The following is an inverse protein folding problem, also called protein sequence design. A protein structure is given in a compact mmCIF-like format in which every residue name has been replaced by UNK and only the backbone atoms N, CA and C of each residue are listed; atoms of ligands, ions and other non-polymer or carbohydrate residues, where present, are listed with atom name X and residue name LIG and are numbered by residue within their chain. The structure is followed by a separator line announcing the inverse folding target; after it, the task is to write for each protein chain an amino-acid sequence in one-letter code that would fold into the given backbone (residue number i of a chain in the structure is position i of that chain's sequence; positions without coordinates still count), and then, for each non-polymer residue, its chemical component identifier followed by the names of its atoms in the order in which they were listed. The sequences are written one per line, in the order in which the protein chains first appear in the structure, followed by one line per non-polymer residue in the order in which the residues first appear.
data_IF_808384155789
#
_entry.id   IF_808384155789
#
_cell.length_a   1.000
_cell.length_b   1.000
_cell.length_c   1.000
_cell.angle_alpha   90.00
_cell.angle_beta   90.00
_cell.angle_gamma   90.00
#
_symmetry.space_group_name_H-M   'P 1'
#
loop_
_entity.id
_entity.type
_entity.pdbx_description
1 polymer ?
#
# COMPACT_ATOMS: atom_id res chain seq x y z
N UNK A 1 -35.71 8.78 -24.86
CA UNK A 1 -35.98 7.81 -22.76
C UNK A 1 -34.71 7.53 -22.33
N UNK A 2 -33.82 6.96 -23.23
CA UNK A 2 -32.62 6.80 -22.13
C UNK A 2 -31.45 7.52 -22.07
N UNK A 3 -31.19 8.39 -23.28
CA UNK A 3 -30.44 9.56 -23.21
C UNK A 3 -30.50 10.38 -22.37
N UNK A 4 -31.87 10.85 -21.73
CA UNK A 4 -32.36 11.44 -20.99
C UNK A 4 -31.89 11.96 -19.50
N UNK A 5 -32.19 9.83 -19.07
CA UNK A 5 -31.95 9.53 -18.02
C UNK A 5 -30.56 9.18 -17.65
N UNK A 6 -29.76 8.68 -18.54
CA UNK A 6 -28.03 8.85 -18.08
C UNK A 6 -27.30 10.11 -17.74
N UNK A 7 -28.11 11.61 -18.58
CA UNK A 7 -27.92 12.88 -18.10
C UNK A 7 -28.32 13.25 -16.64
N UNK A 8 -29.47 13.08 -16.35
CA UNK A 8 -29.64 13.05 -15.11
C UNK A 8 -29.32 12.21 -13.81
N UNK A 9 -28.89 11.09 -14.21
CA UNK A 9 -28.00 10.38 -13.06
C UNK A 9 -26.62 10.97 -12.77
N UNK A 10 -26.13 11.02 -13.93
CA UNK A 10 -24.90 11.79 -13.62
C UNK A 10 -24.61 13.05 -12.44
N UNK A 11 -25.55 13.82 -12.26
CA UNK A 11 -25.27 14.74 -11.46
C UNK A 11 -26.40 14.32 -9.97
N UNK A 12 -26.29 13.41 -9.18
CA UNK A 12 -27.08 13.44 -8.10
C UNK A 12 -26.28 13.39 -7.31
N UNK A 13 -26.03 13.97 -6.28
CA UNK A 13 -24.69 13.93 -4.59
C UNK A 13 -25.64 12.76 -4.36
N UNK A 14 -24.84 12.29 -3.27
CA UNK A 14 -24.96 11.57 -1.73
C UNK A 14 -26.72 12.34 -1.05
N UNK A 15 -26.68 13.02 -0.87
CA UNK A 15 -27.84 13.75 -0.42
C UNK A 15 -29.02 13.71 -0.95
N UNK A 16 -29.04 13.58 -2.57
CA UNK A 16 -30.08 13.15 -3.39
C UNK A 16 -30.43 11.31 -3.04
N UNK A 17 -29.46 10.98 -2.98
CA UNK A 17 -29.68 9.13 -3.21
C UNK A 17 -30.06 8.93 -2.06
N UNK A 18 -29.88 9.60 -0.91
CA UNK A 18 -30.69 9.14 0.56
C UNK A 18 -32.01 10.07 0.68
N UNK A 19 -32.25 10.53 -0.03
CA UNK A 19 -33.81 11.03 -0.30
C UNK A 19 -34.58 10.25 -0.45
N UNK A 20 -34.12 9.26 -2.12
CA UNK A 20 -34.81 8.41 -2.65
C UNK A 20 -35.03 7.24 -1.92
N UNK A 21 -34.07 6.81 -0.94
CA UNK A 21 -34.28 5.42 -0.07
C UNK A 21 -35.19 5.87 1.04
N UNK A 22 -35.84 6.71 1.11
CA UNK A 22 -36.47 6.92 2.34
C UNK A 22 -38.06 6.60 1.83
N UNK A 23 -38.63 7.01 0.21
CA UNK A 23 -39.69 6.77 -0.39
C UNK A 23 -39.91 5.15 -0.75
N UNK A 24 -39.09 4.75 -0.09
CA UNK A 24 -39.50 2.92 -0.73
C UNK A 24 -40.07 2.42 0.65
N UNK A 25 -39.99 2.64 1.66
CA UNK A 25 -40.46 2.10 2.61
C UNK A 25 -42.17 2.28 3.11
N UNK A 26 -42.83 3.21 1.91
CA UNK A 26 -44.04 3.61 2.58
C UNK A 26 -44.87 3.04 1.22
N UNK A 27 -45.05 2.06 1.17
CA UNK A 27 -46.38 1.62 0.62
C UNK A 27 -46.38 0.15 -0.02
N UNK A 28 -46.53 -1.44 1.13
CA UNK A 28 -46.78 -2.80 1.13
C UNK A 28 -48.07 -2.35 1.85
N UNK A 29 -49.07 -2.32 0.89
CA UNK A 29 -50.48 -3.35 1.02
C UNK A 29 -51.28 -3.22 -0.42
N UNK A 30 -51.52 -4.50 -0.90
CA UNK A 30 -52.71 -5.11 -1.66
C UNK A 30 -52.37 -4.91 -3.11
N UNK A 31 -52.51 -6.13 -3.78
CA UNK A 31 -52.96 -6.65 -4.31
C UNK A 31 -51.81 -7.50 -5.72
N UNK A 32 -52.12 -8.56 -6.29
CA UNK A 32 -51.77 -9.44 -6.99
C UNK A 32 -51.32 -9.38 -7.96
N UNK A 33 -51.35 -8.10 -8.75
CA UNK A 33 -50.38 -8.05 -9.27
C UNK A 33 -49.04 -7.26 -9.61
N UNK A 34 -48.72 -6.97 -8.40
CA UNK A 34 -47.53 -7.01 -7.70
C UNK A 34 -46.47 -7.66 -7.22
N UNK A 35 -46.68 -9.08 -7.82
CA UNK A 35 -46.09 -10.23 -8.00
C UNK A 35 -45.00 -10.42 -9.03
N UNK A 36 -45.71 -10.34 -10.23
CA UNK A 36 -45.17 -10.23 -11.61
C UNK A 36 -44.05 -8.87 -11.70
N UNK A 37 -44.74 -7.62 -11.19
CA UNK A 37 -44.08 -6.94 -11.63
C UNK A 37 -42.83 -6.67 -10.48
N UNK A 38 -42.69 -7.17 -9.89
CA UNK A 38 -41.86 -7.34 -8.62
C UNK A 38 -40.90 -8.24 -9.09
N UNK A 39 -40.94 -9.67 -9.60
CA UNK A 39 -39.93 -10.23 -10.62
C UNK A 39 -39.32 -10.18 -11.23
N UNK A 40 -40.16 -8.88 -12.34
CA UNK A 40 -39.34 -8.66 -13.38
C UNK A 40 -38.31 -7.07 -13.32
N UNK A 41 -39.23 -6.37 -12.07
CA UNK A 41 -38.20 -5.43 -11.47
C UNK A 41 -37.26 -6.33 -10.28
N UNK A 42 -36.82 -7.00 -10.03
CA UNK A 42 -35.90 -7.92 -9.37
C UNK A 42 -34.96 -8.30 -10.02
N UNK A 43 -35.52 -8.85 -11.46
CA UNK A 43 -34.72 -9.62 -12.54
C UNK A 43 -33.89 -8.29 -12.97
N UNK A 44 -34.22 -7.49 -13.57
CA UNK A 44 -34.24 -6.01 -14.05
C UNK A 44 -32.64 -5.17 -13.08
N UNK A 45 -33.31 -5.18 -11.83
CA UNK A 45 -32.38 -4.47 -10.55
C UNK A 45 -31.11 -5.47 -10.73
N UNK A 46 -31.34 -7.04 -10.76
CA UNK A 46 -30.00 -7.94 -10.36
C UNK A 46 -29.34 -7.50 -12.02
N UNK A 47 -29.91 -7.56 -12.90
CA UNK A 47 -29.32 -7.75 -14.59
C UNK A 47 -28.63 -6.33 -14.46
N UNK A 48 -29.32 -5.04 -13.53
CA UNK A 48 -28.72 -3.75 -13.68
C UNK A 48 -27.61 -3.78 -12.85
N UNK A 49 -27.53 -4.33 -11.43
CA UNK A 49 -26.62 -4.84 -10.07
C UNK A 49 -25.26 -5.79 -11.24
N UNK A 50 -25.62 -6.87 -11.69
CA UNK A 50 -24.67 -7.24 -12.33
C UNK A 50 -23.86 -6.36 -13.69
N UNK A 51 -25.02 -5.49 -14.26
CA UNK A 51 -24.01 -5.08 -15.14
C UNK A 51 -23.44 -3.42 -15.01
N UNK A 52 -23.37 -3.21 -13.62
CA UNK A 52 -23.00 -1.92 -13.16
C UNK A 52 -21.72 -2.57 -12.23
N UNK A 53 -21.98 -4.07 -11.88
CA UNK A 53 -20.51 -4.83 -11.23
C UNK A 53 -19.53 -5.02 -12.31
N UNK A 54 -20.75 -5.59 -13.20
CA UNK A 54 -19.55 -5.59 -14.82
C UNK A 54 -18.74 -4.25 -15.66
N UNK A 55 -19.12 -3.44 -15.07
CA UNK A 55 -18.28 -2.28 -15.02
C UNK A 55 -17.50 -1.73 -14.56
N UNK A 56 -16.79 -2.58 -13.60
CA UNK A 56 -15.93 -2.23 -12.49
C UNK A 56 -14.41 -3.18 -12.87
N UNK A 57 -14.59 -3.66 -13.99
CA UNK A 57 -12.94 -4.51 -14.63
C UNK A 57 -12.52 -2.96 -15.41
N UNK A 58 -11.32 -2.15 -15.05
CA UNK A 58 -10.58 -1.40 -15.68
C UNK A 58 -10.51 -1.55 -17.39
N UNK A 59 -10.76 -1.25 -18.19
CA UNK A 59 -9.95 -2.25 -19.32
C UNK A 59 -8.80 -1.14 -19.53
N UNK A 60 -7.82 -1.94 -20.97
CA UNK A 60 -6.95 -1.50 -20.89
C UNK A 60 -6.96 0.20 -21.63
N UNK A 61 -7.99 0.81 -22.48
CA UNK A 61 -8.59 1.79 -23.22
C UNK A 61 -8.82 2.63 -22.13
N UNK A 62 -9.61 2.71 -20.98
CA UNK A 62 -9.89 3.29 -19.73
C UNK A 62 -8.74 3.65 -19.07
N UNK A 63 -7.84 3.16 -18.86
CA UNK A 63 -6.73 3.49 -18.02
C UNK A 63 -5.56 4.35 -18.93
N UNK A 64 -5.17 4.09 -20.37
CA UNK A 64 -5.11 4.78 -21.19
C UNK A 64 -5.13 6.13 -21.35
N UNK A 65 -6.87 6.58 -21.34
CA UNK A 65 -7.61 7.31 -21.30
C UNK A 65 -7.34 8.45 -20.22
N UNK A 66 -7.06 7.43 -18.82
CA UNK A 66 -7.25 8.66 -17.92
C UNK A 66 -6.34 9.12 -17.58
N UNK A 67 -5.05 8.46 -18.58
CA UNK A 67 -3.44 9.21 -18.23
C UNK A 67 -3.29 9.96 -19.40
N UNK A 68 -4.04 10.09 -20.03
CA UNK A 68 -3.92 10.99 -21.70
C UNK A 68 -4.52 12.43 -21.89
N UNK A 69 -6.00 11.75 -21.02
CA UNK A 69 -7.24 12.68 -21.45
C UNK A 69 -7.25 14.54 -20.00
N UNK A 70 -6.86 15.16 -21.10
CA UNK A 70 -6.80 16.38 -20.73
C UNK A 70 -5.49 16.85 -20.82
N UNK A 71 -4.70 17.74 -19.56
CA UNK A 71 -3.41 17.38 -19.17
C UNK A 71 -3.14 16.35 -19.05
N UNK A 72 -1.69 15.73 -19.87
CA UNK A 72 -1.13 14.23 -20.03
C UNK A 72 -0.75 14.00 -18.03
N UNK A 73 -0.54 13.08 -17.52
CA UNK A 73 -0.45 13.15 -16.27
C UNK A 73 -1.06 12.85 -15.25
N UNK A 74 -0.46 12.95 -14.11
CA UNK A 74 -1.34 13.09 -12.68
C UNK A 74 -1.03 14.21 -11.65
N UNK A 75 0.48 14.91 -11.84
CA UNK A 75 0.52 15.67 -10.72
C UNK A 75 0.87 17.20 -11.71
N UNK A 76 0.54 18.24 -11.31
CA UNK A 76 1.50 19.68 -11.87
C UNK A 76 2.30 20.13 -10.48
N UNK A 77 3.09 21.14 -10.80
CA UNK A 77 3.52 22.13 -10.24
C UNK A 77 3.07 23.73 -10.24
N UNK A 78 2.20 23.88 -9.09
CA UNK A 78 1.64 25.42 -8.78
C UNK A 78 1.98 26.19 -7.76
N UNK A 79 1.98 27.94 -8.19
CA UNK A 79 2.49 28.84 -7.27
C UNK A 79 1.66 28.57 -6.23
N UNK A 80 2.53 28.89 -4.85
CA UNK A 80 1.43 29.36 -3.79
C UNK A 80 1.26 30.65 -3.15
N UNK A 81 2.54 31.69 -4.04
CA UNK A 81 2.73 33.02 -3.60
C UNK A 81 1.74 34.03 -4.74
N UNK A 82 1.80 34.89 -4.54
CA UNK A 82 1.00 36.02 -5.40
C UNK A 82 2.13 36.49 -7.11
N UNK A 83 1.83 36.50 -7.52
CA UNK A 83 2.79 36.67 -8.34
C UNK A 83 2.26 37.31 -9.64
N UNK A 84 1.44 39.03 -9.79
CA UNK A 84 0.35 39.83 -10.30
C UNK A 84 0.67 40.82 -10.51
N UNK A 85 1.70 41.50 -9.16
CA UNK A 85 2.20 42.84 -9.44
C UNK A 85 3.65 42.49 -9.47
N UNK A 86 4.01 43.93 -9.81
CA UNK A 86 5.38 44.08 -9.99
C UNK A 86 6.08 43.85 -8.61
N UNK A 87 5.57 44.13 -7.48
CA UNK A 87 6.06 44.06 -6.80
C UNK A 87 6.16 42.28 -5.70
N UNK A 88 5.26 41.30 -6.84
CA UNK A 88 5.13 39.84 -6.23
C UNK A 88 6.18 39.77 -6.74
N UNK A 89 6.69 40.44 -7.59
CA UNK A 89 7.93 39.38 -8.92
C UNK A 89 9.15 39.93 -8.34
N UNK A 90 9.20 41.57 -7.69
CA UNK A 90 10.30 41.57 -6.92
C UNK A 90 10.49 40.67 -5.24
N UNK A 91 9.59 40.52 -4.87
CA UNK A 91 9.58 39.86 -3.46
C UNK A 91 10.20 38.21 -3.86
N UNK A 92 9.62 37.69 -5.00
CA UNK A 92 9.61 36.27 -5.42
C UNK A 92 10.91 35.81 -6.04
N UNK A 93 11.73 37.03 -6.79
CA UNK A 93 12.52 36.91 -7.30
C UNK A 93 13.48 37.42 -6.96
N UNK A 94 13.98 38.57 -7.70
CA UNK A 94 15.36 39.97 -7.59
C UNK A 94 14.63 41.03 -7.22
N UNK A 95 15.09 41.87 -6.31
CA UNK A 95 15.93 41.92 -5.43
C UNK A 95 15.57 40.60 -4.26
N UNK A 96 14.42 40.69 -4.15
CA UNK A 96 14.04 40.02 -2.32
C UNK A 96 13.99 38.76 -2.51
N UNK A 97 14.67 37.64 -3.07
CA UNK A 97 14.87 36.18 -2.88
C UNK A 97 16.40 36.25 -2.14
N UNK A 98 17.06 37.29 -2.18
CA UNK A 98 18.69 37.21 -1.74
C UNK A 98 18.52 36.69 -0.31
N UNK A 99 17.51 37.99 0.52
CA UNK A 99 17.38 37.41 1.76
C UNK A 99 17.36 36.42 2.54
N UNK A 100 16.46 35.29 1.83
CA UNK A 100 16.05 34.21 2.64
C UNK A 100 17.53 33.31 1.92
N UNK A 101 17.69 33.54 0.54
CA UNK A 101 19.44 32.84 0.66
C UNK A 101 20.06 33.13 1.51
N UNK A 102 20.68 34.42 1.74
CA UNK A 102 21.29 34.65 2.80
C UNK A 102 21.14 34.27 4.77
N UNK A 103 19.63 33.94 4.79
CA UNK A 103 19.41 33.24 5.96
C UNK A 103 19.22 31.63 5.61
N UNK A 104 19.38 30.92 5.01
CA UNK A 104 19.55 29.76 5.12
C UNK A 104 21.11 29.50 4.73
N UNK A 105 21.59 30.14 3.92
CA UNK A 105 23.36 30.21 4.79
C UNK A 105 24.14 30.32 5.41
N UNK A 106 23.46 31.18 6.17
CA UNK A 106 23.74 31.38 7.95
C UNK A 106 23.45 30.06 8.61
N UNK A 107 22.34 29.60 8.28
CA UNK A 107 21.53 28.24 9.30
C UNK A 107 20.46 28.18 8.32
N UNK A 108 21.37 26.53 7.83
CA UNK A 108 20.32 25.50 6.98
C UNK A 108 19.16 25.07 7.14
N UNK A 109 18.89 25.18 8.86
CA UNK A 109 17.45 24.57 9.10
C UNK A 109 16.31 25.56 8.91
N UNK A 110 16.70 26.95 8.85
CA UNK A 110 16.19 28.31 7.85
C UNK A 110 14.99 27.40 6.63
N UNK A 111 16.07 26.79 6.02
CA UNK A 111 15.35 26.17 4.48
C UNK A 111 14.02 25.63 4.87
N UNK A 112 13.93 25.00 5.83
CA UNK A 112 12.21 24.78 6.31
C UNK A 112 11.71 25.59 6.47
N UNK A 113 11.72 27.01 6.99
CA UNK A 113 10.98 28.18 7.22
C UNK A 113 10.57 28.70 6.06
N UNK A 114 11.53 28.96 4.57
CA UNK A 114 11.61 29.65 3.67
C UNK A 114 11.34 29.05 2.30
N UNK A 115 11.74 27.88 2.04
CA UNK A 115 11.05 26.78 1.13
C UNK A 115 9.88 25.83 1.05
N UNK A 116 9.99 25.21 0.14
CA UNK A 116 8.84 23.78 0.19
C UNK A 116 9.69 22.61 0.56
N UNK A 117 10.80 23.04 0.81
CA UNK A 117 11.73 21.57 1.70
C UNK A 117 11.07 20.66 2.90
N UNK A 118 10.58 21.37 3.72
CA UNK A 118 9.68 20.74 4.89
C UNK A 118 7.95 20.08 4.49
N UNK A 119 7.83 20.22 3.64
CA UNK A 119 6.02 19.47 2.74
C UNK A 119 6.65 19.06 1.54
N UNK A 120 8.25 18.56 0.92
CA UNK A 120 8.35 17.92 -0.71
C UNK A 120 9.44 16.61 0.12
N UNK A 121 8.55 15.93 -1.09
CA UNK A 121 9.07 14.27 -0.96
C UNK A 121 9.74 13.97 -2.06
N UNK A 122 10.69 13.79 -2.52
CA UNK A 122 11.55 12.66 -3.64
C UNK A 122 10.53 11.23 -3.58
N UNK A 123 10.05 10.90 -4.88
CA UNK A 123 9.91 9.33 -4.85
C UNK A 123 10.63 8.63 -6.30
N UNK A 124 11.45 8.32 -6.06
CA UNK A 124 12.66 7.86 -6.48
C UNK A 124 12.66 6.23 -6.92
N UNK A 125 12.98 6.43 -8.13
CA UNK A 125 12.92 4.93 -8.41
C UNK A 125 13.88 4.70 -10.12
N UNK A 126 14.20 3.56 -10.06
CA UNK A 126 15.12 2.95 -11.43
C UNK A 126 14.49 1.92 -12.13
N UNK A 127 12.85 1.57 -11.94
CA UNK A 127 12.40 0.66 -12.75
C UNK A 127 12.46 -0.37 -12.59
N UNK A 128 13.36 -0.95 -11.78
CA UNK A 128 14.31 -2.37 -12.04
C UNK A 128 13.08 -3.37 -11.81
N UNK A 129 11.86 -2.90 -10.64
CA UNK A 129 10.98 -3.71 -10.00
C UNK A 129 9.46 -3.38 -10.04
N UNK A 130 9.13 -2.56 -11.34
CA UNK A 130 7.80 -2.06 -11.41
C UNK A 130 6.47 -2.92 -11.64
N UNK A 131 5.73 -2.76 -10.18
CA UNK A 131 4.60 -3.87 -10.29
C UNK A 131 4.97 -5.48 -10.35
N UNK A 132 4.19 -5.83 -11.16
CA UNK A 132 4.64 -7.70 -11.79
C UNK A 132 5.23 -7.74 -12.94
N UNK A 133 5.55 -6.33 -13.46
CA UNK A 133 6.26 -5.85 -14.82
C UNK A 133 7.78 -6.37 -15.15
N UNK A 134 8.34 -6.43 -13.74
CA UNK A 134 9.65 -6.45 -13.77
C UNK A 134 10.50 -5.07 -14.17
N UNK A 135 11.71 -5.31 -14.31
CA UNK A 135 12.85 -4.51 -14.85
C UNK A 135 12.47 -3.81 -16.31
N UNK A 136 11.49 -2.75 -16.26
CA UNK A 136 10.59 -2.38 -17.65
C UNK A 136 11.71 -1.01 -17.76
N UNK A 137 12.49 -0.23 -16.76
CA UNK A 137 13.13 0.96 -17.09
C UNK A 137 12.71 2.09 -16.75
N UNK A 138 13.69 2.94 -15.85
CA UNK A 138 13.05 4.08 -15.14
C UNK A 138 12.21 4.87 -15.88
N UNK A 139 11.75 5.45 -17.27
CA UNK A 139 11.15 6.31 -17.77
C UNK A 139 9.73 5.20 -17.54
N UNK A 140 9.61 4.27 -17.74
CA UNK A 140 8.51 3.32 -17.81
C UNK A 140 7.79 3.42 -16.73
N UNK A 141 8.62 3.00 -15.24
CA UNK A 141 8.25 3.29 -14.07
C UNK A 141 7.22 4.67 -14.02
N UNK A 142 7.33 6.20 -14.55
CA UNK A 142 7.22 7.26 -14.48
C UNK A 142 5.64 7.42 -14.30
N UNK A 143 4.56 6.65 -14.69
CA UNK A 143 3.48 6.55 -14.58
C UNK A 143 2.72 5.59 -12.58
N UNK A 144 3.92 5.09 -12.88
CA UNK A 144 3.73 4.73 -10.99
C UNK A 144 4.14 5.19 -10.16
N UNK A 145 4.96 6.44 -10.77
CA UNK A 145 5.64 7.23 -9.73
C UNK A 145 4.96 8.61 -9.87
N UNK A 146 4.64 9.09 -10.93
CA UNK A 146 2.96 9.91 -10.45
C UNK A 146 2.20 9.44 -9.78
N UNK A 147 1.35 8.36 -9.89
CA UNK A 147 0.97 7.82 -8.90
C UNK A 147 0.89 8.25 -7.53
N UNK A 148 2.24 7.51 -6.94
CA UNK A 148 2.67 7.53 -5.79
C UNK A 148 2.56 9.29 -5.13
N UNK A 149 2.86 10.12 -5.83
CA UNK A 149 2.80 11.50 -6.15
C UNK A 149 1.34 11.94 -5.79
N UNK A 150 0.01 11.92 -6.58
CA UNK A 150 -0.98 11.68 -6.17
C UNK A 150 -1.48 11.04 -5.02
N UNK A 151 -0.85 10.08 -4.58
CA UNK A 151 -1.44 9.76 -3.21
C UNK A 151 -0.89 10.36 -2.03
N UNK A 152 0.40 10.90 -2.09
CA UNK A 152 0.84 11.51 -0.89
C UNK A 152 0.27 12.78 -0.78
N UNK A 153 -0.21 13.44 -1.97
CA UNK A 153 -1.14 14.72 -1.62
C UNK A 153 -2.34 14.29 -1.53
N UNK A 154 -3.34 13.73 -1.79
CA UNK A 154 -4.65 13.23 -1.23
C UNK A 154 -4.39 12.74 0.05
N UNK A 155 -3.87 11.99 0.31
CA UNK A 155 -4.45 11.84 1.82
C UNK A 155 -2.88 12.07 3.29
N UNK A 156 -1.98 13.12 2.76
CA UNK A 156 -0.96 13.80 3.38
C UNK A 156 -0.68 14.91 3.66
N UNK A 157 -1.41 15.41 2.04
CA UNK A 157 -1.27 16.99 1.59
C UNK A 157 0.66 17.18 1.26
N UNK A 158 1.25 16.29 1.24
CA UNK A 158 2.57 16.41 0.76
C UNK A 158 2.94 16.57 -0.28
N UNK A 159 3.82 17.58 -1.30
CA UNK A 159 3.89 17.64 -2.35
C UNK A 159 5.05 16.52 -2.86
N UNK A 160 5.25 16.25 -3.64
CA UNK A 160 6.20 15.46 -4.73
C UNK A 160 6.84 15.97 -6.02
N UNK A 161 8.04 15.31 -6.00
CA UNK A 161 8.60 15.25 -7.38
C UNK A 161 9.07 13.48 -7.24
N UNK A 162 8.59 13.32 -8.85
CA UNK A 162 8.99 11.88 -8.84
C UNK A 162 10.13 12.15 -9.70
N UNK A 163 11.41 11.25 -9.53
CA UNK A 163 12.66 11.06 -9.86
C UNK A 163 12.72 9.92 -10.46
N UNK A 164 12.91 9.99 -11.96
CA UNK A 164 13.40 8.61 -12.63
C UNK A 164 14.71 8.36 -12.78
N UNK A 165 15.70 7.54 -12.01
CA UNK A 165 16.93 7.36 -11.90
C UNK A 165 17.49 6.49 -13.09
N UNK A 166 17.81 6.84 -14.11
CA UNK A 166 18.51 5.40 -15.13
C UNK A 166 20.06 5.29 -14.98
N UNK A 167 19.93 4.49 -13.81
CA UNK A 167 21.16 3.96 -13.01
C UNK A 167 20.97 2.52 -12.34
N UNK A 168 21.37 1.70 -12.77
CA UNK A 168 21.02 0.30 -12.32
C UNK A 168 22.58 -0.21 -11.08
N UNK A 169 23.57 0.47 -11.26
CA UNK A 169 24.32 0.60 -10.41
C UNK A 169 23.80 1.41 -8.86
N UNK A 170 24.08 0.39 -8.40
CA UNK A 170 23.50 0.61 -6.45
C UNK A 170 23.93 2.17 -6.19
N UNK A 171 26.01 1.96 -6.18
CA UNK A 171 26.54 2.67 -5.77
C UNK A 171 26.85 4.31 -6.22
N UNK A 172 26.11 4.14 -7.51
CA UNK A 172 26.10 5.47 -8.65
C UNK A 172 24.78 6.13 -8.59
N UNK A 173 23.70 4.58 -8.06
CA UNK A 173 22.31 5.22 -7.79
C UNK A 173 22.47 6.21 -6.44
N UNK A 174 23.10 5.86 -5.46
CA UNK A 174 23.18 6.43 -4.45
C UNK A 174 24.02 7.43 -4.48
N UNK A 175 24.94 8.06 -4.82
CA UNK A 175 25.30 9.08 -4.95
C UNK A 175 24.73 10.06 -6.12
N UNK A 176 23.67 9.78 -7.01
CA UNK A 176 22.90 10.46 -7.92
C UNK A 176 21.55 11.29 -6.87
N UNK A 177 21.67 10.30 -5.54
CA UNK A 177 20.48 10.89 -4.91
C UNK A 177 20.80 11.49 -3.86
N UNK A 178 21.62 10.82 -3.44
CA UNK A 178 22.44 12.05 -2.44
C UNK A 178 22.97 13.48 -2.84
N UNK A 179 22.91 14.00 -4.21
CA UNK A 179 23.64 15.34 -5.01
C UNK A 179 21.93 15.74 -4.99
N UNK A 180 20.98 15.33 -4.94
CA UNK A 180 19.35 15.71 -4.91
C UNK A 180 19.34 16.26 -3.46
N UNK A 181 19.15 15.43 -2.52
CA UNK A 181 18.65 14.96 -1.32
C UNK A 181 18.72 16.25 -0.71
N UNK A 182 19.25 17.47 -0.55
CA UNK A 182 19.56 18.45 -0.40
C UNK A 182 18.17 19.35 -0.73
N UNK A 183 17.04 18.88 -1.59
CA UNK A 183 15.84 19.94 -2.24
C UNK A 183 14.85 19.59 -1.60
N UNK A 184 15.04 17.76 -0.61
CA UNK A 184 13.66 17.52 -0.07
C UNK A 184 13.41 16.94 1.18
N UNK A 185 12.48 17.28 2.04
CA UNK A 185 12.34 17.01 3.07
C UNK A 185 12.32 15.27 3.95
N UNK A 186 12.24 14.53 2.43
CA UNK A 186 12.22 12.78 2.72
C UNK A 186 12.12 12.30 1.21
N UNK A 187 12.74 11.26 1.18
CA UNK A 187 13.22 9.82 0.30
C UNK A 187 11.94 9.03 0.11
N UNK A 188 11.35 8.80 -0.92
CA UNK A 188 10.52 7.80 -1.41
C UNK A 188 10.85 6.73 -1.64
N UNK A 189 11.85 5.25 -1.74
CA UNK A 189 12.63 4.88 -2.94
C UNK A 189 11.20 3.84 -3.45
N UNK A 190 11.01 3.58 -4.69
CA UNK A 190 10.34 2.68 -5.14
C UNK A 190 10.64 1.95 -6.35
N UNK A 191 9.87 0.57 -6.37
CA UNK A 191 10.32 -0.25 -7.84
C UNK A 191 11.65 -0.33 -7.63
N UNK A 192 12.46 -0.56 -6.74
CA UNK A 192 13.84 -0.99 -7.07
C UNK A 192 13.83 -2.72 -6.32
N UNK A 193 14.60 -3.55 -7.41
CA UNK A 193 14.41 -4.73 -6.95
C UNK A 193 15.61 -5.16 -5.91
N UNK A 194 15.33 -6.19 -5.25
CA UNK A 194 15.81 -6.91 -4.10
C UNK A 194 17.62 -7.66 -4.96
N UNK A 195 18.67 -7.80 -4.30
CA UNK A 195 18.75 -7.55 -3.22
C UNK A 195 19.26 -5.90 -3.22
N UNK A 196 19.67 -5.04 -4.20
CA UNK A 196 20.07 -3.80 -4.43
C UNK A 196 18.86 -2.76 -3.57
N UNK A 197 18.22 -3.02 -3.57
CA UNK A 197 17.45 -1.73 -2.59
C UNK A 197 17.58 -2.24 -1.01
N UNK A 198 17.64 -3.41 -0.21
CA UNK A 198 18.59 -3.64 0.58
C UNK A 198 19.85 -2.68 1.11
N UNK A 199 20.74 -2.42 0.28
CA UNK A 199 21.74 -1.35 0.02
C UNK A 199 21.59 -0.15 -0.34
N UNK A 200 20.40 0.26 -1.23
CA UNK A 200 20.39 1.49 -1.29
C UNK A 200 19.50 2.34 -0.02
N UNK A 201 19.10 1.35 0.38
CA UNK A 201 18.06 2.46 1.54
C UNK A 201 18.78 2.32 2.60
N UNK A 202 19.68 1.02 3.20
CA UNK A 202 20.34 1.67 4.48
C UNK A 202 21.39 2.10 4.06
N UNK A 203 22.45 2.37 3.08
CA UNK A 203 23.15 3.71 2.81
C UNK A 203 22.63 4.56 2.63
N UNK A 204 21.66 4.98 1.95
CA UNK A 204 21.11 6.29 2.25
C UNK A 204 20.37 7.15 3.31
N UNK A 205 19.65 5.78 4.47
CA UNK A 205 19.72 6.43 5.77
C UNK A 205 20.67 6.55 6.62
N UNK A 206 21.86 6.02 6.60
CA UNK A 206 23.40 6.36 7.23
C UNK A 206 24.00 7.75 6.65
N UNK A 207 23.82 7.87 5.32
CA UNK A 207 24.33 8.77 4.73
C UNK A 207 23.50 10.12 4.66
N UNK A 208 22.24 10.01 4.80
CA UNK A 208 21.43 11.64 4.83
C UNK A 208 20.57 11.83 6.08
N UNK A 209 20.58 12.88 6.42
CA UNK A 209 19.67 13.66 7.57
C UNK A 209 18.32 13.68 7.46
N UNK A 210 17.26 13.14 6.06
CA UNK A 210 16.52 13.28 6.42
C UNK A 210 15.75 11.39 6.02
N UNK A 211 14.33 11.25 6.67
CA UNK A 211 13.79 10.32 6.04
C UNK A 211 13.93 9.50 5.13
N UNK A 212 14.43 8.20 5.02
CA UNK A 212 14.66 7.69 3.93
C UNK A 212 13.72 6.32 3.99
N UNK A 213 12.70 5.64 3.20
CA UNK A 213 11.91 5.01 2.80
C UNK A 213 12.04 4.12 1.50
N UNK A 214 11.85 2.29 1.88
CA UNK A 214 11.45 1.67 0.45
C UNK A 214 10.23 1.28 0.80
N UNK A 215 8.94 2.12 -0.16
CA UNK A 215 7.63 1.71 0.07
C UNK A 215 7.53 0.60 0.25
N UNK A 216 7.63 -0.43 -0.82
CA UNK A 216 7.39 -2.00 -1.66
C UNK A 216 7.84 -3.00 -0.03
N UNK A 217 9.15 -2.30 0.30
CA UNK A 217 9.43 -3.24 1.83
C UNK A 217 8.56 -2.56 2.94
N UNK A 218 8.48 -1.51 3.31
CA UNK A 218 8.05 -1.27 5.00
C UNK A 218 6.75 -0.46 4.43
N UNK A 219 6.40 -0.27 3.40
CA UNK A 219 4.44 0.56 3.14
C UNK A 219 3.97 -0.98 3.41
N UNK A 220 4.04 -1.86 2.57
CA UNK A 220 3.64 -3.37 2.74
C UNK A 220 3.76 -4.18 4.40
N UNK A 221 4.71 -3.96 4.73
CA UNK A 221 5.28 -4.71 6.17
C UNK A 221 4.16 -3.80 6.89
N UNK A 222 4.44 -2.79 7.00
CA UNK A 222 3.06 -2.15 7.99
C UNK A 222 1.90 -2.07 8.04
N UNK A 223 1.35 -2.37 6.74
CA UNK A 223 -0.14 -2.50 6.27
C UNK A 223 -0.72 -4.35 6.48
N UNK A 224 0.50 -5.09 6.36
CA UNK A 224 0.19 -6.83 6.42
C UNK A 224 0.35 -6.75 7.67
N UNK A 225 0.94 -5.76 8.32
CA UNK A 225 1.25 -5.91 10.49
C UNK A 225 0.14 -5.59 10.82
N UNK A 226 -0.21 -4.53 10.91
CA UNK A 226 -1.74 -4.32 11.11
C UNK A 226 -3.21 -5.11 10.95
N UNK A 227 -3.39 -5.43 9.85
CA UNK A 227 -4.08 -6.78 9.17
C UNK A 227 -3.48 -7.68 9.89
N UNK A 228 -2.47 -8.46 10.59
CA UNK A 228 -2.30 -9.36 11.17
C UNK A 228 -2.81 -9.11 12.60
N UNK A 229 -2.24 -8.33 13.31
CA UNK A 229 -2.84 -7.79 14.45
C UNK A 229 -4.70 -8.64 14.48
N UNK A 230 -5.00 -8.11 13.97
CA UNK A 230 -6.80 -7.59 13.23
C UNK A 230 -7.17 -9.17 13.57
N UNK A 231 -6.37 -9.38 12.46
CA UNK A 231 -6.98 -10.78 12.37
C UNK A 231 -6.76 -11.90 12.96
N UNK A 232 -5.52 -11.74 14.27
CA UNK A 232 -5.30 -12.60 14.95
C UNK A 232 -6.20 -12.64 16.44
N UNK A 233 -6.83 -11.45 16.83
CA UNK A 233 -7.81 -10.97 17.17
C UNK A 233 -8.81 -12.03 16.89
N UNK A 234 -9.75 -12.08 15.53
CA UNK A 234 -10.60 -12.34 15.47
C UNK A 234 -10.35 -14.12 15.21
N UNK A 235 -9.30 -14.43 14.98
CA UNK A 235 -9.30 -15.94 15.19
C UNK A 235 -8.67 -16.30 16.26
N UNK A 236 -8.82 -15.95 17.76
CA UNK A 236 -8.66 -15.97 18.77
C UNK A 236 -6.97 -16.62 19.33
N UNK A 237 -6.06 -16.13 18.59
CA UNK A 237 -5.34 -16.96 18.30
C UNK A 237 -3.96 -15.65 18.89
N UNK A 238 -2.41 -15.47 19.20
CA UNK A 238 -1.76 -15.10 20.03
C UNK A 238 -0.72 -15.13 18.83
N UNK A 239 0.11 -14.00 18.87
CA UNK A 239 1.25 -14.19 17.88
C UNK A 239 2.38 -14.83 17.91
N UNK A 240 2.72 -14.95 19.05
CA UNK A 240 3.98 -15.41 19.94
C UNK A 240 3.70 -17.08 19.37
N UNK A 241 2.15 -17.54 19.07
CA UNK A 241 2.38 -19.40 19.18
C UNK A 241 1.67 -19.86 17.80
N UNK A 242 1.48 -18.97 17.04
CA UNK A 242 1.24 -19.01 15.34
C UNK A 242 2.15 -19.57 14.45
N UNK A 243 1.93 -20.53 13.85
CA UNK A 243 2.99 -20.77 12.91
C UNK A 243 2.61 -20.30 11.78
N UNK A 244 3.75 -19.42 10.87
CA UNK A 244 3.34 -18.50 10.24
C UNK A 244 4.47 -19.03 8.32
N UNK A 245 3.83 -19.42 7.40
CA UNK A 245 4.63 -19.88 6.05
C UNK A 245 4.62 -18.62 4.99
N UNK A 246 5.24 -18.13 4.71
CA UNK A 246 6.15 -17.04 3.96
C UNK A 246 6.36 -17.84 2.42
N UNK A 247 5.46 -17.10 2.00
CA UNK A 247 5.76 -17.80 -0.18
C UNK A 247 6.10 -16.55 -0.61
N UNK A 248 7.84 -16.67 -0.69
CA UNK A 248 8.36 -15.45 -0.93
C UNK A 248 9.66 -15.42 -0.70
N UNK A 249 10.76 -14.51 -0.85
CA UNK A 249 11.62 -13.89 0.05
C UNK A 249 12.46 -12.91 -0.51
N UNK A 250 11.73 -11.99 -1.30
CA UNK A 250 11.93 -10.55 -1.65
C UNK A 250 11.68 -9.75 -0.80
N UNK A 251 12.35 -8.52 -1.14
CA UNK A 251 12.20 -6.99 -0.56
C UNK A 251 11.06 -7.01 0.74
N UNK A 252 9.42 -7.35 0.26
CA UNK A 252 8.26 -7.01 0.91
C UNK A 252 8.25 -7.81 2.15
N UNK A 253 8.79 -9.34 1.33
CA UNK A 253 8.68 -10.73 2.11
C UNK A 253 9.92 -11.07 3.24
N UNK A 254 10.97 -10.33 2.98
CA UNK A 254 11.81 -10.01 4.33
C UNK A 254 11.40 -9.40 5.28
N UNK A 255 10.48 -7.82 4.50
CA UNK A 255 10.64 -6.50 5.33
C UNK A 255 8.89 -7.16 6.53
N UNK A 256 8.02 -7.65 5.92
CA UNK A 256 7.08 -8.01 6.40
C UNK A 256 7.05 -9.20 7.74
N UNK A 257 8.00 -10.10 7.40
CA UNK A 257 8.28 -11.07 7.91
C UNK A 257 9.26 -10.49 9.52
N UNK A 258 10.45 -9.60 8.94
CA UNK A 258 10.91 -9.04 10.33
C UNK A 258 9.94 -8.29 11.04
N UNK A 259 9.00 -6.96 10.39
CA UNK A 259 7.79 -6.95 11.35
C UNK A 259 7.15 -7.23 12.28
N UNK A 260 6.67 -8.62 11.59
CA UNK A 260 6.06 -9.85 12.20
C UNK A 260 6.65 -10.32 13.81
N UNK A 261 8.41 -10.75 13.29
CA UNK A 261 9.45 -10.70 14.65
C UNK A 261 8.90 -9.77 15.59
N UNK A 262 9.34 -8.89 15.12
CA UNK A 262 9.51 -7.09 16.13
C UNK A 262 8.12 -7.39 17.21
N UNK A 263 6.80 -7.59 16.16
CA UNK A 263 5.46 -7.51 17.33
C UNK A 263 4.95 -8.92 17.79
N UNK A 264 6.42 -9.96 17.95
CA UNK A 264 6.31 -10.81 18.78
C UNK A 264 6.32 -12.43 18.06
N UNK A 265 5.87 -12.64 16.64
CA UNK A 265 5.97 -13.97 16.33
C UNK A 265 7.73 -14.41 16.52
N UNK A 266 7.31 -15.53 16.70
CA UNK A 266 8.60 -16.43 17.00
C UNK A 266 9.43 -17.09 15.97
N UNK A 267 10.66 -16.76 15.72
CA UNK A 267 11.25 -17.14 14.11
C UNK A 267 11.40 -18.33 14.06
N UNK A 268 11.77 -19.07 15.33
CA UNK A 268 11.28 -21.05 14.79
C UNK A 268 9.94 -21.27 14.63
N UNK A 269 8.89 -20.71 14.81
CA UNK A 269 7.31 -20.51 13.87
C UNK A 269 7.58 -20.34 12.78
N UNK A 270 8.71 -19.48 11.99
CA UNK A 270 8.25 -19.27 10.62
C UNK A 270 8.89 -19.58 10.00
N UNK A 271 8.49 -20.28 8.46
CA UNK A 271 9.03 -21.10 7.39
C UNK A 271 8.99 -20.35 6.25
N UNK A 272 10.18 -19.80 5.74
CA UNK A 272 10.13 -19.20 4.43
C UNK A 272 10.08 -19.63 3.51
N UNK A 273 9.43 -19.54 1.87
CA UNK A 273 9.94 -20.12 1.30
C UNK A 273 10.32 -19.30 0.22
N UNK A 274 11.69 -19.22 -1.10
CA UNK A 274 11.59 -19.07 -2.37
C UNK A 274 11.73 -19.97 -3.69
N UNK A 275 11.76 -19.61 -5.02
CA UNK A 275 11.59 -20.19 -5.81
C UNK A 275 12.37 -21.75 -6.05
N UNK A 276 13.63 -21.53 -5.20
CA UNK A 276 13.81 -23.10 -4.85
C UNK A 276 13.41 -24.13 -3.76
N UNK A 277 12.32 -23.86 -2.77
CA UNK A 277 11.87 -24.58 -2.02
C UNK A 277 11.89 -23.77 -0.50
N UNK A 278 11.74 -24.62 0.43
CA UNK A 278 12.51 -23.82 1.91
C UNK A 278 13.43 -23.49 1.96
N UNK A 279 13.87 -22.36 3.06
CA UNK A 279 15.09 -21.88 3.23
C UNK A 279 15.29 -22.21 4.55
N UNK A 280 16.46 -23.57 4.05
CA UNK A 280 17.06 -24.00 5.65
C UNK A 280 18.53 -23.66 5.74
N UNK A 281 19.18 -23.94 7.10
CA UNK A 281 19.85 -23.51 6.88
C UNK A 281 20.99 -24.53 6.37
N UNK A 282 20.80 -25.80 5.85
CA UNK A 282 21.39 -26.46 4.79
C UNK A 282 21.74 -25.84 3.22
N UNK A 283 20.89 -24.56 2.80
CA UNK A 283 21.47 -23.98 1.51
C UNK A 283 22.35 -23.04 1.61
N UNK A 284 23.45 -23.29 0.71
CA UNK A 284 24.73 -22.59 0.54
C UNK A 284 24.36 -21.36 -0.70
N UNK A 285 23.20 -21.11 -1.23
CA UNK A 285 22.78 -19.80 -2.25
C UNK A 285 21.84 -19.13 -1.01
N UNK A 286 22.07 -18.45 -0.01
CA UNK A 286 21.12 -17.58 0.67
C UNK A 286 22.28 -16.67 0.31
N UNK A 287 21.55 -15.14 0.51
CA UNK A 287 22.44 -13.97 0.95
C UNK A 287 21.87 -14.03 2.03
N UNK A 288 22.63 -12.68 2.96
CA UNK A 288 22.06 -12.43 4.22
C UNK A 288 20.85 -12.51 4.82
N UNK A 289 20.22 -11.61 3.97
CA UNK A 289 18.87 -11.17 4.68
C UNK A 289 17.67 -12.85 4.31
N UNK A 290 18.41 -13.15 3.39
CA UNK A 290 17.32 -14.75 3.60
C UNK A 290 17.78 -16.11 4.70
N UNK A 291 19.39 -15.66 5.17
CA UNK A 291 19.78 -16.33 5.63
C UNK A 291 19.58 -16.19 7.33
N UNK A 292 19.37 -15.12 7.33
CA UNK A 292 17.97 -14.74 9.09
C UNK A 292 17.04 -15.41 9.03
N UNK A 293 16.20 -15.78 8.12
CA UNK A 293 14.91 -16.59 8.17
C UNK A 293 15.48 -18.18 7.98
N UNK A 294 16.05 -18.44 7.46
CA UNK A 294 17.01 -20.30 7.50
C UNK A 294 16.31 -20.46 8.65
N UNK A 295 15.80 -21.95 8.45
CA UNK A 295 14.72 -23.26 9.10
C UNK A 295 16.02 -24.32 9.64
N UNK A 296 15.90 -25.00 10.70
CA UNK A 296 16.88 -25.94 10.99
C UNK A 296 15.63 -27.01 10.66
N UNK A 297 14.40 -26.88 10.02
CA UNK A 297 13.71 -28.18 9.75
C UNK A 297 14.22 -28.84 8.39
N UNK A 298 14.45 -30.11 8.61
CA UNK A 298 15.00 -30.85 7.29
C UNK A 298 14.37 -31.88 6.95
N UNK A 299 12.77 -31.43 7.33
CA UNK A 299 11.56 -32.66 7.07
C UNK A 299 10.08 -32.05 6.19
N UNK A 300 10.80 -30.68 5.81
CA UNK A 300 10.24 -29.97 4.59
C UNK A 300 10.79 -29.48 3.61
N UNK A 301 10.42 -29.46 2.55
CA UNK A 301 10.79 -28.37 1.28
C UNK A 301 10.84 -27.73 0.50
N UNK A 302 8.79 -28.46 0.16
CA UNK A 302 7.79 -27.43 -0.24
C UNK A 302 7.19 -26.65 0.32
N UNK A 303 6.10 -25.77 -0.55
CA UNK A 303 5.17 -25.22 0.06
C UNK A 303 3.83 -26.17 0.91
N UNK A 304 3.82 -27.33 -0.33
CA UNK A 304 2.25 -28.33 0.68
C UNK A 304 3.47 -28.95 1.68
N UNK A 305 4.18 -28.86 2.08
CA UNK A 305 4.58 -29.51 3.21
C UNK A 305 4.65 -28.63 4.35
N UNK A 306 5.35 -27.24 4.09
CA UNK A 306 5.34 -26.22 4.87
C UNK A 306 4.30 -25.78 5.56
N UNK A 307 2.93 -25.77 4.65
CA UNK A 307 1.66 -25.05 5.60
C UNK A 307 0.64 -25.79 5.80
N UNK A 308 0.81 -27.18 5.91
CA UNK A 308 -0.07 -28.62 6.85
C UNK A 308 0.43 -27.77 8.61
N UNK A 309 -0.80 -27.63 8.71
CA UNK A 309 -0.89 -27.00 10.17
C UNK A 309 -0.28 -25.33 11.02
N UNK A 310 -0.09 -24.99 9.30
CA UNK A 310 0.05 -23.56 9.80
C UNK A 310 -1.31 -22.89 9.63
N UNK A 311 -0.95 -21.51 10.91
CA UNK A 311 -1.76 -20.50 11.47
C UNK A 311 -1.64 -19.48 9.86
N UNK A 312 -1.09 -19.12 9.78
CA UNK A 312 -0.94 -17.78 8.78
C UNK A 312 0.38 -18.31 7.41
N UNK A 313 -0.45 -18.01 6.50
CA UNK A 313 -0.12 -17.96 5.36
C UNK A 313 0.65 -16.34 4.66
N UNK A 314 1.66 -16.09 4.52
CA UNK A 314 1.61 -14.90 4.18
C UNK A 314 1.84 -15.31 2.67
N UNK A 315 1.97 -14.46 1.36
CA UNK A 315 2.04 -14.94 -0.42
C UNK A 315 2.51 -13.60 -0.82
N UNK A 316 3.50 -13.69 -1.07
CA UNK A 316 4.93 -12.08 -1.74
C UNK A 316 5.05 -12.91 -2.75
N UNK A 317 4.56 -13.83 -3.63
CA UNK A 317 5.45 -14.14 -5.03
C UNK A 317 4.95 -14.01 -6.06
N UNK A 318 4.04 -15.45 -6.71
CA UNK A 318 3.55 -15.40 -7.78
C UNK A 318 1.81 -16.25 -7.61
N UNK A 319 1.26 -15.68 -8.67
CA UNK A 319 -0.25 -16.12 -8.89
C UNK A 319 -0.24 -17.46 -8.81
N UNK A 320 -1.40 -18.01 -8.03
CA UNK A 320 -2.01 -19.47 -8.23
C UNK A 320 -1.10 -20.57 -7.86
N UNK A 321 -0.42 -20.50 -6.76
CA UNK A 321 0.69 -21.27 -6.32
C UNK A 321 -0.21 -21.79 -5.08
N UNK A 322 -1.14 -21.08 -4.16
CA UNK A 322 -1.41 -22.23 -2.94
C UNK A 322 -2.91 -22.62 -3.42
N UNK A 323 -2.82 -24.30 -3.34
CA UNK A 323 -3.85 -24.77 -3.82
C UNK A 323 -4.84 -25.02 -2.58
N UNK A 324 -6.29 -25.38 -3.04
CA UNK A 324 -7.79 -25.39 -2.19
C UNK A 324 -7.05 -26.75 -1.15
N UNK A 325 -6.53 -27.43 -1.23
CA UNK A 325 -6.19 -28.70 -0.59
C UNK A 325 -4.93 -27.83 0.68
N UNK A 326 -4.12 -27.12 -0.17
CA UNK A 326 -3.21 -26.57 0.84
C UNK A 326 -3.79 -25.83 2.10
N UNK A 327 -5.02 -24.79 1.72
CA UNK A 327 -5.95 -24.40 2.57
C UNK A 327 -6.46 -25.15 3.60
N UNK A 328 -7.21 -26.22 3.27
CA UNK A 328 -8.27 -26.93 3.87
C UNK A 328 -6.98 -27.86 5.12
N UNK A 329 -5.23 -27.51 4.84
CA UNK A 329 -4.78 -28.88 5.63
C UNK A 329 -3.98 -27.78 6.32
N UNK A 330 -4.05 -26.23 6.69
CA UNK A 330 -3.90 -25.63 7.58
C UNK A 330 -4.61 -25.80 8.83
N UNK A 331 -4.48 -24.64 9.84
CA UNK A 331 -4.98 -24.53 11.14
C UNK A 331 -6.22 -24.41 11.28
N UNK A 332 -7.04 -24.68 12.22
CA UNK A 332 -8.39 -23.75 12.58
C UNK A 332 -8.10 -22.55 12.12
N UNK A 333 -9.28 -21.59 12.05
CA UNK A 333 -9.24 -20.11 11.46
C UNK A 333 -7.98 -19.88 10.82
N UNK A 334 -7.57 -20.50 10.07
CA UNK A 334 -6.50 -19.94 9.37
C UNK A 334 -6.05 -18.73 8.72
N UNK A 335 -5.46 -18.00 8.73
CA UNK A 335 -4.86 -16.28 8.36
C UNK A 335 -4.50 -16.58 6.81
N UNK A 336 -4.85 -15.95 5.66
CA UNK A 336 -4.54 -16.18 4.25
C UNK A 336 -4.11 -14.61 3.61
N UNK A 337 -2.96 -14.02 3.67
CA UNK A 337 -2.50 -12.73 2.81
C UNK A 337 -1.73 -13.57 1.98
N UNK A 338 -2.93 -13.11 0.68
CA UNK A 338 -2.47 -14.05 -0.15
C UNK A 338 -2.26 -12.27 -1.72
N UNK A 339 -1.02 -11.82 -1.48
CA UNK A 339 -0.54 -10.42 -1.92
C UNK A 339 0.11 -10.27 -3.36
N UNK A 340 0.15 -11.23 -3.95
CA UNK A 340 0.94 -11.16 -5.19
C UNK A 340 -0.21 -10.58 -6.65
N UNK A 341 0.73 -9.99 -7.10
CA UNK A 341 0.00 -8.91 -8.28
C UNK A 341 0.72 -9.60 -9.66
N UNK A 342 -0.32 -9.53 -11.08
CA UNK A 342 -1.90 -8.89 -10.46
C UNK A 342 -3.00 -9.88 -9.81
N UNK A 343 -1.98 -11.61 -10.08
CA UNK A 343 -2.84 -12.23 -9.64
C UNK A 343 -2.30 -12.45 -8.28
N UNK A 344 -3.41 -12.87 -7.37
CA UNK A 344 -2.95 -13.32 -6.11
C UNK A 344 -2.66 -15.29 -5.65
N UNK A 345 -2.14 -15.53 -5.13
CA UNK A 345 -1.49 -17.03 -4.75
C UNK A 345 -2.69 -17.84 -4.92
N UNK A 346 -3.80 -17.55 -4.15
CA UNK A 346 -5.19 -17.90 -3.96
C UNK A 346 -6.52 -17.06 -4.38
N UNK A 347 -7.11 -17.11 -5.27
CA UNK A 347 -8.22 -16.31 -5.40
C UNK A 347 -8.97 -16.29 -4.24
N UNK A 348 -9.82 -15.31 -3.75
CA UNK A 348 -10.92 -14.97 -2.88
C UNK A 348 -11.90 -16.38 -3.04
N UNK A 349 -12.74 -16.42 -3.99
CA UNK A 349 -13.71 -17.70 -4.02
C UNK A 349 -13.07 -18.67 -3.76
N UNK A 350 -11.34 -19.16 -4.40
CA UNK A 350 -11.56 -20.73 -4.41
C UNK A 350 -10.86 -20.77 -2.40
N UNK A 351 -10.23 -19.89 -1.60
CA UNK A 351 -10.02 -19.80 -0.45
C UNK A 351 -11.27 -20.17 0.34
N UNK A 352 -12.75 -19.24 -0.16
CA UNK A 352 -13.52 -19.45 0.69
C UNK A 352 -14.57 -20.82 0.61
N UNK A 353 -13.86 -21.08 -0.67
CA UNK A 353 -14.91 -22.59 -1.04
C UNK A 353 -13.78 -23.98 -0.67
N UNK A 354 -12.73 -23.53 -0.44
CA UNK A 354 -11.87 -24.29 0.61
C UNK A 354 -12.20 -24.50 2.13
N UNK A 355 -12.76 -23.42 2.61
CA UNK A 355 -12.78 -23.68 4.09
C UNK A 355 -13.69 -22.34 4.36
N UNK A 356 -15.04 -22.34 4.92
CA UNK A 356 -15.70 -20.84 5.09
C UNK A 356 -15.16 -20.19 6.24
N UNK A 357 -13.94 -20.93 7.30
CA UNK A 357 -13.70 -20.15 8.41
C UNK A 357 -12.43 -19.51 8.22
N UNK A 358 -11.78 -19.64 7.14
CA UNK A 358 -10.93 -19.08 6.58
C UNK A 358 -10.51 -17.18 6.90
N UNK A 359 -10.17 -16.28 7.09
CA UNK A 359 -9.62 -15.59 7.29
C UNK A 359 -8.71 -14.79 6.10
N UNK A 360 -9.30 -13.87 4.88
CA UNK A 360 -8.42 -13.71 3.53
C UNK A 360 -8.33 -12.43 3.26
N UNK A 361 -7.16 -11.93 2.90
CA UNK A 361 -7.01 -10.93 2.82
C UNK A 361 -6.01 -10.78 1.45
N UNK A 362 -6.19 -9.64 0.32
CA UNK A 362 -5.44 -9.85 -1.03
C UNK A 362 -4.58 -8.42 -1.11
N UNK A 363 -4.20 -7.83 -1.94
CA UNK A 363 -4.08 -6.60 -2.73
C UNK A 363 -4.81 -5.93 -3.76
N UNK A 364 -5.92 -6.47 -3.87
CA UNK A 364 -7.04 -6.13 -4.74
C UNK A 364 -8.24 -5.62 -3.88
N UNK A 365 -8.71 -4.67 -4.51
CA UNK A 365 -9.78 -3.62 -4.45
C UNK A 365 -10.99 -4.10 -4.53
N UNK A 366 -11.08 -5.30 -4.92
CA UNK A 366 -12.15 -5.68 -5.58
C UNK A 366 -12.99 -6.67 -4.25
N UNK A 367 -12.14 -6.90 -3.38
CA UNK A 367 -12.14 -8.16 -2.65
C UNK A 367 -12.25 -7.45 -1.17
N UNK A 368 -13.24 -7.91 0.09
CA UNK A 368 -12.52 -7.25 1.33
C UNK A 368 -11.15 -7.57 2.05
N UNK A 369 -10.73 -7.29 2.71
CA UNK A 369 -9.58 -7.01 3.51
C UNK A 369 -8.78 -6.29 2.65
N UNK A 370 -8.47 -5.32 1.54
CA UNK A 370 -7.31 -5.19 0.93
C UNK A 370 -6.14 -4.68 1.96
N UNK A 371 -5.60 -5.28 1.69
CA UNK A 371 -4.16 -4.75 1.55
C UNK A 371 -3.17 -3.93 0.48
N UNK A 372 -3.15 -2.57 0.96
CA UNK A 372 -2.35 -1.78 0.38
C UNK A 372 -1.61 -0.60 1.14
N UNK A 373 -0.32 -0.37 0.39
CA UNK A 373 0.61 0.20 1.14
C UNK A 373 -0.17 1.98 1.21
N UNK A 374 -0.70 2.35 0.60
CA UNK A 374 -1.31 3.75 0.15
C UNK A 374 -1.67 3.95 1.64
N UNK A 375 -2.15 3.32 2.36
CA UNK A 375 -3.11 3.05 4.08
C UNK A 375 -1.61 3.52 5.07
N UNK A 376 -0.34 3.29 4.74
CA UNK A 376 0.80 3.06 5.47
C UNK A 376 1.72 4.72 5.44
N UNK A 377 2.17 4.52 4.04
CA UNK A 377 3.33 5.79 3.31
C UNK A 377 2.79 7.02 3.79
N UNK A 378 1.89 7.53 3.04
CA UNK A 378 1.63 9.08 3.49
C UNK A 378 1.47 9.56 4.85
N UNK A 379 0.59 9.05 6.04
CA UNK A 379 0.93 8.94 7.10
C UNK A 379 1.88 8.77 7.67
N UNK A 380 2.68 7.99 7.30
CA UNK A 380 4.47 8.08 7.78
C UNK A 380 5.10 9.11 7.80
N UNK A 381 5.40 9.09 6.29
CA UNK A 381 5.89 10.16 5.94
C UNK A 381 5.31 12.13 6.61
N UNK A 382 4.42 11.47 6.39
CA UNK A 382 3.24 13.08 7.73
C UNK A 382 3.71 13.42 8.82
N UNK A 383 3.81 12.05 9.87
CA UNK A 383 4.41 11.90 11.15
C UNK A 383 5.80 12.10 10.93
N UNK A 384 6.44 11.96 10.42
CA UNK A 384 8.26 12.12 10.29
C UNK A 384 8.27 13.55 10.27
N UNK A 385 7.68 14.11 9.10
CA UNK A 385 7.48 15.77 8.77
C UNK A 385 7.13 16.86 9.92
N UNK A 386 6.41 16.14 10.61
CA UNK A 386 5.74 17.07 11.78
C UNK A 386 6.90 17.12 12.63
N UNK A 387 7.23 16.25 13.40
CA UNK A 387 8.33 16.33 14.15
C UNK A 387 9.61 16.79 13.64
N UNK A 388 9.98 16.96 12.12
CA UNK A 388 11.28 16.56 11.26
C UNK A 388 12.31 15.78 11.33
N UNK A 389 11.86 14.49 11.99
CA UNK A 389 12.57 13.61 12.05
C UNK A 389 13.88 13.13 10.71
N UNK A 390 14.66 12.75 11.54
CA UNK A 390 15.57 12.22 10.48
C UNK A 390 16.00 11.28 9.98
N UNK A 391 15.09 10.06 10.61
CA UNK A 391 14.83 8.90 10.04
C UNK A 391 13.23 8.32 10.32
N UNK A 392 12.92 7.07 9.57
CA UNK A 392 11.76 6.57 9.89
C UNK A 392 12.24 5.14 10.87
N UNK A 393 12.50 4.78 11.49
CA UNK A 393 12.48 3.71 12.42
C UNK A 393 11.66 2.98 13.19
N UNK A 394 12.00 1.37 13.48
CA UNK A 394 11.00 0.54 13.49
C UNK A 394 10.17 0.81 14.78
N UNK A 395 10.22 1.58 15.56
CA UNK A 395 9.68 1.84 16.62
C UNK A 395 8.02 3.03 15.85
N UNK A 396 8.47 3.77 14.70
CA UNK A 396 7.36 4.10 13.91
C UNK A 396 6.57 3.39 13.33
N UNK A 397 7.28 2.26 12.55
CA UNK A 397 6.50 1.54 12.11
C UNK A 397 5.87 0.71 12.27
N UNK A 398 6.10 0.08 14.11
CA UNK A 398 5.18 -1.03 14.75
C UNK A 398 4.21 0.21 15.48
N UNK A 399 4.36 1.97 15.64
CA UNK A 399 3.31 2.56 16.14
C UNK A 399 2.47 3.20 15.41
N UNK A 400 2.85 2.87 13.95
CA UNK A 400 1.76 2.79 12.95
C UNK A 400 0.92 1.96 12.30
N UNK A 401 1.20 0.85 12.19
CA UNK A 401 0.77 -0.57 12.27
C UNK A 401 -0.26 -1.08 13.61
N UNK A 402 -0.18 -0.63 14.50
CA UNK A 402 -0.89 -0.38 15.55
C UNK A 402 -1.92 0.54 15.88
N UNK A 403 -1.53 1.69 15.23
CA UNK A 403 -2.62 2.99 15.11
C UNK A 403 -3.82 2.87 13.99
N UNK A 404 -3.26 1.86 12.53
CA UNK A 404 -4.08 1.64 11.68
C UNK A 404 -4.85 0.30 12.18
N UNK A 405 -4.45 -1.14 12.92
CA UNK A 405 -4.94 -1.66 13.65
C UNK A 405 -6.44 -1.40 14.35
N UNK A 406 -5.79 0.17 15.29
CA UNK A 406 -6.36 -0.07 16.38
C UNK A 406 -7.95 1.28 16.03
N UNK A 407 -7.81 1.43 14.52
CA UNK A 407 -8.76 2.32 13.71
C UNK A 407 -10.36 1.56 13.67
N UNK A 408 -10.11 0.28 13.86
CA UNK A 408 -11.13 -0.49 13.68
C UNK A 408 -11.79 -1.10 15.39
N UNK A 409 -12.63 -0.69 15.39
CA UNK A 409 -13.13 -1.18 17.34
C UNK A 409 -13.58 -2.34 17.12
N UNK A 410 -13.30 -3.30 18.80
CA UNK A 410 -13.88 -4.18 18.66
C UNK A 410 -15.38 -5.08 18.23
N UNK A 411 -16.18 -4.20 17.93
CA UNK A 411 -17.71 -4.44 17.41
C UNK A 411 -17.42 -4.05 16.27
N UNK A 412 -16.72 -3.49 15.34
CA UNK A 412 -16.48 -3.23 13.90
C UNK A 412 -15.73 -4.60 13.60
N UNK A 413 -14.87 -5.16 14.23
CA UNK A 413 -13.76 -5.63 13.90
C UNK A 413 -14.19 -6.99 12.90
N UNK A 414 -13.81 -7.79 12.20
CA UNK A 414 -14.77 -9.05 11.73
C UNK A 414 -14.03 -9.71 10.24
N UNK A 415 -14.17 -10.86 10.26
CA UNK A 415 -13.79 -11.67 9.34
C UNK A 415 -13.75 -11.12 7.98
N UNK A 416 -14.35 -10.25 7.44
CA UNK A 416 -14.38 -9.27 6.04
C UNK A 416 -13.81 -7.76 6.61
N UNK A 417 -13.79 -7.45 7.86
CA UNK A 417 -13.03 -6.11 8.42
C UNK A 417 -11.83 -6.23 8.85
N UNK A 418 -10.65 -6.40 8.54
CA UNK A 418 -9.58 -6.53 9.08
C UNK A 418 -8.93 -5.27 8.93
N UNK A 419 -8.96 -4.28 8.20
CA UNK A 419 -8.31 -3.39 7.59
C UNK A 419 -9.07 -2.17 7.31
N UNK A 420 -9.22 -0.68 7.77
CA UNK A 420 -9.72 0.03 7.26
C UNK A 420 -9.51 0.26 5.75
N UNK A 421 -10.96 0.87 5.17
CA UNK A 421 -10.93 1.18 4.12
C UNK A 421 -10.23 2.13 3.62
N UNK A 422 -9.62 2.17 2.28
CA UNK A 422 -8.90 2.65 1.46
C UNK A 422 -8.81 4.22 1.58
N UNK A 423 -10.21 4.85 1.45
CA UNK A 423 -10.77 6.22 2.00
C UNK A 423 -11.28 6.14 2.96
N UNK A 424 -10.70 5.83 4.24
CA UNK A 424 -11.45 6.20 5.44
C UNK A 424 -10.25 7.40 5.89
N UNK A 425 -10.99 8.36 6.57
CA UNK A 425 -9.83 9.85 6.80
C UNK A 425 -9.40 9.80 8.01
N UNK A 426 -9.49 8.48 8.30
CA UNK A 426 -8.97 8.16 9.93
C UNK A 426 -7.56 7.98 9.34
N UNK A 427 -7.72 7.20 9.01
CA UNK A 427 -5.80 6.82 8.60
C UNK A 427 -4.67 7.55 8.30
N UNK A 428 -4.68 8.55 7.38
CA UNK A 428 -3.63 9.55 7.25
C UNK A 428 -3.37 10.15 8.91
N UNK A 429 -4.60 10.73 9.41
CA UNK A 429 -3.75 11.45 10.72
C UNK A 429 -3.73 10.29 12.09
N UNK A 430 -4.31 9.61 12.08
CA UNK A 430 -4.08 8.18 12.70
C UNK A 430 -2.72 7.59 12.71
N UNK A 431 -2.27 7.52 11.41
CA UNK A 431 -0.63 7.21 11.18
C UNK A 431 0.35 8.26 11.19
N UNK A 432 0.26 9.45 11.01
CA UNK A 432 0.39 10.52 11.55
C UNK A 432 1.28 10.84 12.88
N UNK A 433 0.13 10.70 13.63
CA UNK A 433 0.22 11.01 15.11
C UNK A 433 0.63 10.22 15.77
N UNK A 434 0.62 8.76 15.53
CA UNK A 434 1.56 7.58 16.14
C UNK A 434 2.84 7.56 15.57
N UNK A 435 3.48 8.22 14.50
CA UNK A 435 4.85 8.24 13.98
C UNK A 435 5.65 9.69 14.51
N UNK A 436 4.60 10.48 14.95
CA UNK A 436 5.05 11.87 15.43
C UNK A 436 5.32 11.53 17.33
#
# INVERSE_FOLDING_TARGET
VCAILSDQLANLTDQQINKHNQFAEIKYKKSSICHFISTFACISFLKLTKFIISMTKITREAALLYHSQGKPGKVEVVPTKPYRTQTDLSLAYSPGVAEPCLEIQKNQETAYDYTDKGNLVAVISNGTAVLGLGDIGALSGKPVMEGKGLLFKIYAGIDVFDIEVNEKDPDKFIEAVKAIAPTFGGINLEDIKAPECFKIEERLKEELDIPVMHDDQHGTAIISSAGLVNALQVAGKKIEDVKIVVNGAGASAVSCTKLYVSLGARLENIVMLDSKGVISKTRTDLNEQKRYFATDRTDIHTLEEAIKGADVFLGLSKGNVLSQDMVRSMAPMPIVFALANPDPEITYEKAMNARPDVLMATGRSDYPNQINNVLAFPGIFRGAFDVRASDINEEMKIAASNALANLISDEELNENYIIPAAFDPRVGPAAAKAVA
#
